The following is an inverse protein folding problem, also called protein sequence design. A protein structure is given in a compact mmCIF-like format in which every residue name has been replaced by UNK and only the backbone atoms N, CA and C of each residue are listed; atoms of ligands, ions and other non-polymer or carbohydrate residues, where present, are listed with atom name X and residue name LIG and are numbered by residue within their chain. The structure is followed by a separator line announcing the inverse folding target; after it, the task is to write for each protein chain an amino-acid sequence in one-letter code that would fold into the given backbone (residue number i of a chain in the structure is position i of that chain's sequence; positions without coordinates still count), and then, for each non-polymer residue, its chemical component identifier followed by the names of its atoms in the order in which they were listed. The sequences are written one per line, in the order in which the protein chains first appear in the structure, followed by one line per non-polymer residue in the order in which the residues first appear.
data_IF_252075537236
#
_entry.id   IF_252075537236
#
_cell.length_a   1.000
_cell.length_b   1.000
_cell.length_c   1.000
_cell.angle_alpha   90.00
_cell.angle_beta   90.00
_cell.angle_gamma   90.00
#
_symmetry.space_group_name_H-M   'P 1'
#
loop_
_entity.id
_entity.type
_entity.pdbx_description
1 polymer ?
#
# COMPACT_ATOMS: atom_id res chain seq x y z
N UNK A 1 -35.95 -4.36 -7.37
CA UNK A 1 -34.77 -4.97 -7.53
C UNK A 1 -33.88 -3.93 -7.19
N UNK A 2 -33.35 -3.04 -6.08
CA UNK A 2 -32.58 -2.53 -5.81
C UNK A 2 -30.93 -2.76 -5.31
N UNK A 3 -30.33 -3.25 -6.91
CA UNK A 3 -28.76 -3.31 -6.80
C UNK A 3 -28.21 -2.83 -6.18
N UNK A 4 -27.99 -1.80 -4.99
CA UNK A 4 -27.13 -0.99 -4.25
C UNK A 4 -25.23 -1.49 -4.59
N UNK A 5 -25.01 -1.55 -5.76
CA UNK A 5 -23.62 -1.98 -5.83
C UNK A 5 -22.73 -0.97 -5.34
N UNK A 6 -22.27 -0.62 -3.73
CA UNK A 6 -21.38 0.09 -3.39
C UNK A 6 -20.41 0.29 -4.60
N UNK A 7 -20.18 2.25 -5.25
CA UNK A 7 -19.20 2.51 -5.49
C UNK A 7 -17.34 1.67 -4.97
N UNK A 8 -17.64 0.61 -5.76
CA UNK A 8 -16.26 -0.06 -5.41
C UNK A 8 -15.06 0.53 -5.18
N UNK A 9 -14.72 1.54 -6.06
CA UNK A 9 -13.21 2.31 -5.93
C UNK A 9 -13.64 3.00 -4.77
N UNK A 10 -14.46 3.16 -3.99
CA UNK A 10 -14.14 3.89 -2.62
C UNK A 10 -13.12 3.41 -1.94
N UNK A 11 -13.62 1.63 -1.54
CA UNK A 11 -13.05 0.87 -0.93
C UNK A 11 -11.28 1.39 -1.06
N UNK A 12 -10.91 0.96 -2.44
CA UNK A 12 -9.48 1.31 -3.21
C UNK A 12 -9.11 2.68 -2.64
N UNK A 13 -9.74 3.72 -2.78
CA UNK A 13 -9.56 5.16 -2.68
C UNK A 13 -9.12 5.31 -0.59
N UNK A 14 -9.73 4.65 -0.22
CA UNK A 14 -9.70 4.48 1.48
C UNK A 14 -8.38 3.78 1.76
N UNK A 15 -8.47 2.88 0.82
CA UNK A 15 -6.78 2.24 1.22
C UNK A 15 -5.92 2.99 0.90
N UNK A 16 -5.69 3.23 -0.43
CA UNK A 16 -4.69 4.12 -1.03
C UNK A 16 -4.38 5.44 -0.07
N UNK A 17 -5.67 6.28 0.49
CA UNK A 17 -5.59 7.49 1.46
C UNK A 17 -5.05 7.25 3.08
N UNK A 18 -4.84 5.68 3.25
CA UNK A 18 -4.30 5.55 4.19
C UNK A 18 -2.59 5.06 4.32
N UNK A 19 -2.63 5.00 2.56
CA UNK A 19 -0.88 4.94 2.19
C UNK A 19 -0.08 6.42 2.95
N UNK A 20 -0.36 7.37 2.19
CA UNK A 20 -0.18 8.66 3.00
C UNK A 20 0.38 9.28 3.87
N UNK A 21 -0.47 8.74 4.88
CA UNK A 21 -0.11 8.92 6.66
C UNK A 21 0.78 8.22 6.66
N UNK A 22 1.34 6.89 6.74
CA UNK A 22 1.79 5.74 6.53
C UNK A 22 3.16 6.11 5.84
N UNK A 23 3.18 6.53 4.86
CA UNK A 23 4.51 6.87 4.29
C UNK A 23 5.13 8.22 4.55
N UNK A 24 4.25 9.22 5.38
CA UNK A 24 4.75 9.95 5.92
C UNK A 24 4.97 10.09 7.65
N UNK A 25 4.51 8.81 8.22
CA UNK A 25 5.43 8.44 9.58
C UNK A 25 6.78 7.88 8.93
N UNK A 26 6.52 6.91 8.37
CA UNK A 26 7.88 6.30 7.71
C UNK A 26 9.33 7.42 7.58
N UNK A 27 8.61 7.97 6.80
CA UNK A 27 9.79 9.36 6.41
C UNK A 27 10.63 9.92 8.18
N UNK A 28 9.21 10.57 9.11
CA UNK A 28 9.96 10.65 10.65
C UNK A 28 10.63 10.15 11.13
N UNK A 29 9.96 8.79 11.24
CA UNK A 29 10.67 7.81 11.84
C UNK A 29 11.29 6.25 11.83
N UNK A 30 11.98 6.45 10.34
CA UNK A 30 12.71 5.27 9.58
C UNK A 30 12.11 3.96 10.32
N UNK A 31 10.73 3.56 10.66
CA UNK A 31 10.54 2.11 11.29
C UNK A 31 10.18 1.18 10.34
N UNK A 32 10.94 0.40 10.03
CA UNK A 32 11.01 -0.77 9.40
C UNK A 32 9.60 -1.34 9.06
N UNK A 33 8.85 -1.55 10.87
CA UNK A 33 7.03 -1.70 10.73
C UNK A 33 6.54 -0.83 10.01
N UNK A 34 6.28 0.48 9.90
CA UNK A 34 5.74 0.99 9.46
C UNK A 34 5.62 0.52 7.73
N UNK A 35 7.06 0.45 7.24
CA UNK A 35 7.63 0.13 6.13
C UNK A 35 7.13 -1.42 5.55
N UNK A 36 6.86 -2.34 6.58
CA UNK A 36 5.98 -3.36 6.69
C UNK A 36 4.42 -3.49 6.40
N UNK A 37 3.85 -2.14 7.36
CA UNK A 37 2.56 -2.03 7.24
C UNK A 37 2.23 -1.44 5.63
N UNK A 38 2.76 -0.54 5.28
CA UNK A 38 2.79 -0.22 3.79
C UNK A 38 2.79 -1.46 2.37
N UNK A 39 3.55 -2.13 3.07
CA UNK A 39 3.33 -3.19 2.07
C UNK A 39 2.45 -4.07 2.19
N UNK A 40 1.80 -4.32 3.47
CA UNK A 40 0.70 -4.89 3.71
C UNK A 40 -0.42 -4.37 3.05
N UNK A 41 -0.58 -3.39 3.23
CA UNK A 41 -1.97 -2.00 2.40
C UNK A 41 -1.93 -2.61 0.99
N UNK A 42 -0.52 -2.33 0.28
CA UNK A 42 -0.57 -2.22 -0.97
C UNK A 42 -0.91 -3.97 -1.55
N UNK A 43 -0.55 -4.91 -1.04
CA UNK A 43 -0.61 -6.45 -0.99
C UNK A 43 -2.51 -6.36 -1.05
N UNK A 44 -2.81 -6.00 -0.04
CA UNK A 44 -4.68 -5.96 0.00
C UNK A 44 -5.60 -5.26 -0.99
N UNK A 45 -4.30 -4.03 -1.51
CA UNK A 45 -5.18 -3.11 -2.41
C UNK A 45 -4.96 -4.01 -3.73
N UNK A 46 -3.80 -4.58 -4.47
CA UNK A 46 -3.94 -5.51 -5.12
C UNK A 46 -4.71 -6.72 -5.47
N UNK A 47 -4.95 -7.26 -4.16
CA UNK A 47 -5.69 -8.77 -4.30
C UNK A 47 -7.17 -8.67 -4.02
N UNK A 48 -7.44 -6.90 -4.18
CA UNK A 48 -8.78 -6.19 -3.69
C UNK A 48 -10.10 -6.63 -5.44
N UNK A 49 -10.84 -7.24 -5.42
CA UNK A 49 -11.20 -7.72 -6.98
C UNK A 49 -11.69 -6.34 -7.49
N UNK A 50 -11.78 -5.37 -6.92
CA UNK A 50 -12.19 -3.96 -7.47
C UNK A 50 -10.71 -3.04 -8.04
N UNK A 51 -9.83 -3.38 -7.97
CA UNK A 51 -8.50 -3.35 -8.26
C UNK A 51 -8.47 -3.92 -9.79
N UNK A 52 -9.15 -3.20 -10.81
CA UNK A 52 -9.21 -2.80 -11.93
C UNK A 52 -8.09 -2.09 -12.73
N UNK A 53 -7.09 -1.97 -11.72
CA UNK A 53 -5.62 -1.17 -12.43
C UNK A 53 -5.41 -1.67 -13.81
N UNK A 54 -5.61 -0.83 -14.62
CA UNK A 54 -4.78 -1.15 -15.49
C UNK A 54 -3.67 -1.29 -15.80
N UNK A 55 -2.75 -2.37 -16.58
CA UNK A 55 -1.38 -3.13 -16.18
C UNK A 55 -0.40 -2.11 -15.50
N UNK A 56 -0.28 -1.01 -16.32
CA UNK A 56 0.54 0.16 -16.24
C UNK A 56 0.42 0.44 -14.27
N UNK A 57 -0.77 0.60 -13.61
CA UNK A 57 -1.30 0.31 -12.22
C UNK A 57 -0.60 -0.26 -12.03
N UNK A 58 -1.05 -1.87 -11.98
CA UNK A 58 -0.40 -2.70 -11.46
C UNK A 58 1.36 -2.85 -11.35
N UNK A 59 1.79 -2.12 -12.44
CA UNK A 59 3.14 -2.46 -12.58
C UNK A 59 3.61 -1.32 -11.51
N UNK A 60 3.08 -0.32 -11.32
CA UNK A 60 3.38 0.65 -10.49
C UNK A 60 3.21 0.22 -8.87
N UNK A 61 2.35 -0.15 -8.99
CA UNK A 61 2.22 -1.07 -7.13
C UNK A 61 3.34 -1.84 -6.80
N UNK A 62 3.61 -2.81 -7.76
CA UNK A 62 5.10 -3.98 -7.98
C UNK A 62 5.73 -3.16 -7.53
N UNK A 63 6.38 -2.07 -8.35
CA UNK A 63 7.81 -1.37 -8.08
C UNK A 63 7.37 -0.85 -6.63
N UNK A 64 6.92 -0.18 -6.40
CA UNK A 64 6.48 0.40 -4.98
C UNK A 64 6.60 -0.63 -3.78
N UNK A 65 5.75 -2.02 -3.62
CA UNK A 65 5.75 -2.94 -2.94
C UNK A 65 7.78 -2.95 -2.94
N UNK A 66 7.98 -3.80 -4.13
CA UNK A 66 9.40 -3.63 -3.88
C UNK A 66 10.45 -2.88 -3.32
N UNK A 67 10.26 -2.24 -3.53
CA UNK A 67 11.09 -0.79 -2.78
C UNK A 67 10.83 -0.53 -1.58
N UNK A 68 9.76 -0.76 -1.01
CA UNK A 68 9.19 -0.51 0.76
C UNK A 68 9.64 -1.83 1.13
N UNK A 69 9.94 -3.14 0.67
CA UNK A 69 10.45 -4.24 1.12
C UNK A 69 11.87 -4.04 1.33
N UNK A 70 13.10 -3.26 0.41
CA UNK A 70 14.13 -2.93 0.46
C UNK A 70 14.15 -1.97 1.68
N UNK A 71 13.06 -0.97 1.77
CA UNK A 71 12.99 0.28 2.85
C UNK A 71 12.72 -0.73 3.86
N UNK A 72 12.48 -1.96 4.21
CA UNK A 72 11.95 -2.37 6.09
C UNK A 72 13.56 -3.64 5.98
N UNK A 73 14.08 -3.95 5.23
CA UNK A 73 14.96 -4.52 5.28
C UNK A 73 16.59 -3.63 5.71
N UNK A 74 16.40 -2.43 5.28
CA UNK A 74 17.63 -1.55 5.10
C UNK A 74 17.23 -0.62 6.85
N UNK A 75 15.87 -0.35 7.23
CA UNK A 75 15.50 0.17 8.60
C UNK A 75 16.20 -0.59 9.78
N UNK A 76 15.78 -2.39 9.38
CA UNK A 76 15.88 -2.96 10.54
C UNK A 76 17.58 -2.96 10.69
N UNK A 77 18.38 -3.12 9.23
CA UNK A 77 19.48 -3.61 9.94
C UNK A 77 20.68 -2.23 10.71
N UNK A 78 20.26 -0.73 10.32
CA UNK A 78 20.41 0.36 11.36
C UNK A 78 19.71 0.40 13.18
N UNK A 79 18.95 -0.60 13.29
CA UNK A 79 18.60 -0.41 14.89
C UNK A 79 19.36 -1.70 15.44
N UNK A 80 20.30 -2.30 14.87
CA UNK A 80 21.06 -3.46 15.84
C UNK A 80 21.86 -2.72 16.97
#
# INVERSE_FOLDING_TARGET
MAGTNPPIGRAADIIAQQLVPLIRRYAQTRSAQIAHAVVRHIDMLRDHPAFDGRADGRCAYLRMRSHWRLLAATSESRGG
#
